data_IF_856503162465
#
_entry.id   IF_856503162465
#
_cell.length_a   1.000
_cell.length_b   1.000
_cell.length_c   1.000
_cell.angle_alpha   90.00
_cell.angle_beta   90.00
_cell.angle_gamma   90.00
#
_symmetry.space_group_name_H-M   'P 1'
#
loop_
_entity.id
_entity.type
_entity.pdbx_description
1 polymer ?
#
# COMPACT_ATOMS: atom_id res chain seq x y z
N UNK A 1 8.66 3.31 -6.39
CA UNK A 1 8.52 4.88 -6.49
C UNK A 1 7.76 5.75 -5.57
N UNK A 2 6.20 5.64 -6.18
CA UNK A 2 5.19 6.30 -5.32
C UNK A 2 4.77 6.09 -3.92
N UNK A 3 5.77 4.77 -3.47
CA UNK A 3 5.29 4.44 -1.89
C UNK A 3 6.54 5.05 -1.44
N UNK A 4 7.38 4.86 -1.87
CA UNK A 4 8.84 5.33 -1.17
C UNK A 4 8.50 7.03 -1.20
N UNK A 5 8.11 7.54 -1.69
CA UNK A 5 7.80 9.03 -2.28
C UNK A 5 6.53 9.45 -1.14
N UNK A 6 6.12 9.10 -0.89
CA UNK A 6 4.81 9.29 0.08
C UNK A 6 5.95 8.37 1.84
N UNK A 7 6.45 7.23 1.97
CA UNK A 7 7.09 6.52 2.98
C UNK A 7 8.05 8.29 3.32
N UNK A 8 8.87 8.17 2.76
CA UNK A 8 9.49 9.44 2.93
C UNK A 8 9.09 10.52 3.59
N UNK A 9 8.21 11.60 2.70
CA UNK A 9 7.80 12.49 3.13
C UNK A 9 7.26 12.28 4.44
N UNK A 10 6.28 11.29 5.26
CA UNK A 10 5.94 10.63 6.07
C UNK A 10 6.56 10.67 7.13
N UNK A 11 7.83 10.56 6.89
CA UNK A 11 9.04 10.40 7.88
C UNK A 11 9.82 11.89 8.21
N UNK A 12 10.26 12.29 6.77
CA UNK A 12 10.49 13.85 6.98
C UNK A 12 9.75 14.86 7.74
N UNK A 13 8.40 14.72 7.15
CA UNK A 13 7.56 15.51 7.82
C UNK A 13 7.11 15.39 9.42
N UNK A 14 7.60 13.93 9.94
CA UNK A 14 7.65 13.76 11.72
C UNK A 14 5.81 13.16 11.80
N UNK A 15 5.44 12.86 10.88
CA UNK A 15 4.20 12.37 10.83
C UNK A 15 4.04 11.15 11.22
N UNK A 16 4.58 10.24 10.98
CA UNK A 16 5.40 8.99 11.17
C UNK A 16 7.09 8.90 11.62
N UNK A 17 7.34 8.25 12.57
CA UNK A 17 8.49 7.39 12.56
C UNK A 17 8.87 5.96 12.04
N UNK A 18 10.05 5.52 11.12
CA UNK A 18 10.40 4.58 10.63
C UNK A 18 9.60 3.35 11.27
N UNK A 19 9.37 3.05 12.48
CA UNK A 19 9.44 2.04 13.55
C UNK A 19 7.55 2.17 13.32
N UNK A 20 6.76 3.51 13.17
CA UNK A 20 5.04 3.06 12.79
C UNK A 20 5.00 3.17 11.39
N UNK A 21 5.48 3.00 10.70
CA UNK A 21 5.29 2.66 9.19
C UNK A 21 5.58 1.05 8.67
N UNK A 22 4.82 0.86 7.81
CA UNK A 22 5.38 -0.66 7.11
C UNK A 22 4.97 -0.34 5.98
N UNK A 23 5.20 -0.87 4.86
CA UNK A 23 5.06 -1.33 3.45
C UNK A 23 5.09 -2.38 3.09
N UNK A 24 3.93 -2.72 2.16
CA UNK A 24 3.62 -4.42 1.95
C UNK A 24 3.52 -4.46 0.46
N UNK A 25 3.83 -5.11 -0.32
CA UNK A 25 3.81 -5.13 -1.59
C UNK A 25 3.53 -6.83 -1.86
N UNK A 26 3.14 -6.87 -3.10
CA UNK A 26 2.81 -8.45 -3.29
C UNK A 26 4.32 -9.11 -4.59
N UNK A 27 5.12 -8.25 -4.64
CA UNK A 27 5.88 -8.75 -5.27
C UNK A 27 7.03 -8.02 -5.01
N UNK A 28 8.19 -9.26 -4.69
CA UNK A 28 9.74 -9.21 -4.14
C UNK A 28 10.50 -7.86 -5.20
N UNK A 29 10.62 -8.23 -6.43
CA UNK A 29 10.94 -7.18 -7.20
C UNK A 29 10.66 -5.66 -7.08
N UNK A 30 9.25 -5.34 -6.52
CA UNK A 30 8.68 -4.10 -6.15
C UNK A 30 9.71 -3.62 -5.06
N UNK A 31 9.80 -4.89 -4.34
CA UNK A 31 10.52 -4.23 -3.00
C UNK A 31 12.00 -3.92 -2.97
N UNK A 32 12.57 -4.38 -3.75
CA UNK A 32 14.04 -3.72 -4.66
C UNK A 32 13.83 -2.21 -5.41
N UNK A 33 13.04 -2.23 -6.19
CA UNK A 33 12.30 -0.88 -6.49
C UNK A 33 12.09 0.27 -5.69
N UNK A 34 11.26 -0.03 -4.45
CA UNK A 34 11.26 0.92 -3.39
C UNK A 34 12.40 1.05 -3.11
N UNK A 35 13.07 0.65 -2.43
CA UNK A 35 14.41 0.75 -1.55
C UNK A 35 15.05 1.80 -2.19
N UNK A 36 15.14 1.31 -3.68
CA UNK A 36 16.26 1.93 -4.92
C UNK A 36 15.59 4.00 -4.39
N UNK A 37 14.17 3.77 -4.72
CA UNK A 37 14.15 5.37 -4.63
C UNK A 37 13.82 5.91 -2.76
N UNK A 38 14.40 5.38 -1.79
CA UNK A 38 14.37 5.75 -0.81
C UNK A 38 15.73 6.64 -0.28
N UNK A 39 15.89 7.35 0.13
CA UNK A 39 17.12 7.75 1.14
C UNK A 39 17.89 6.94 1.30
N UNK A 40 19.31 6.82 1.83
CA UNK A 40 19.93 6.13 2.25
C UNK A 40 19.94 5.50 3.69
N UNK A 41 19.48 6.88 4.40
CA UNK A 41 18.94 6.53 5.86
C UNK A 41 17.74 5.86 6.37
N UNK A 42 17.18 5.65 5.30
CA UNK A 42 15.51 5.12 5.27
C UNK A 42 15.87 3.24 4.96
N UNK A 43 16.89 3.33 3.68
CA UNK A 43 16.86 2.29 2.96
C UNK A 43 17.64 1.08 4.18
N UNK A 44 18.62 1.64 5.06
CA UNK A 44 19.27 0.99 6.26
C UNK A 44 18.59 0.80 7.85
N UNK A 45 17.72 1.67 7.15
CA UNK A 45 16.76 1.52 8.27
C UNK A 45 16.19 0.06 8.59
N UNK A 46 16.57 -0.27 9.78
CA UNK A 46 15.76 -1.98 9.93
C UNK A 46 14.71 -1.64 10.51
N UNK A 47 13.83 -0.73 11.36
CA UNK A 47 12.56 -0.25 11.88
C UNK A 47 11.61 -0.41 10.58
N UNK A 48 12.19 0.25 9.63
CA UNK A 48 11.30 0.24 8.23
C UNK A 48 11.12 -1.04 7.77
N UNK A 49 10.10 -1.53 8.16
CA UNK A 49 9.76 -2.46 7.38
C UNK A 49 9.06 -2.58 5.58
N UNK A 50 10.03 -3.41 4.76
CA UNK A 50 9.18 -3.29 3.45
C UNK A 50 9.30 -4.67 2.98
N UNK A 51 7.82 -5.58 3.20
CA UNK A 51 8.00 -7.03 2.65
C UNK A 51 6.58 -7.61 1.85
N UNK A 52 6.44 -8.44 1.61
CA UNK A 52 5.82 -8.99 0.96
C UNK A 52 4.68 -9.82 1.67
N UNK A 53 3.00 -9.85 1.93
CA UNK A 53 2.33 -9.97 2.55
C UNK A 53 2.62 -11.68 3.45
N UNK A 54 2.77 -12.28 2.85
CA UNK A 54 3.45 -13.84 3.25
C UNK A 54 4.54 -13.65 4.70
N UNK A 55 5.49 -12.65 4.13
CA UNK A 55 6.65 -12.29 5.44
C UNK A 55 6.45 -11.22 6.60
N UNK A 56 5.00 -9.97 6.13
CA UNK A 56 4.85 -9.22 7.28
C UNK A 56 3.96 -9.97 8.26
N UNK A 57 3.73 -10.96 8.14
CA UNK A 57 2.68 -11.54 8.61
C UNK A 57 2.80 -11.88 10.40
N UNK A 58 2.26 -11.32 11.13
CA UNK A 58 2.30 -10.84 12.87
C UNK A 58 3.13 -9.76 12.71
N UNK A 59 3.51 -9.22 11.85
CA UNK A 59 4.12 -7.78 12.44
C UNK A 59 3.47 -6.44 12.38
N UNK A 60 3.13 -5.60 12.83
CA UNK A 60 1.61 -4.36 12.51
C UNK A 60 2.39 -2.92 12.65
N UNK A 61 1.63 -1.98 12.22
CA UNK A 61 2.20 -0.84 12.41
C UNK A 61 1.07 0.10 12.46
N UNK A 62 1.48 1.27 13.22
CA UNK A 62 0.21 2.31 12.82
C UNK A 62 -0.28 2.97 11.53
N UNK A 63 1.19 3.12 10.67
CA UNK A 63 0.40 3.41 9.01
C UNK A 63 0.98 2.29 8.32
N UNK A 64 0.51 1.59 7.16
CA UNK A 64 0.31 0.73 6.07
C UNK A 64 -0.04 1.09 4.80
N UNK A 65 1.04 1.12 4.49
CA UNK A 65 1.34 1.48 2.73
C UNK A 65 1.03 0.07 2.27
N UNK A 66 0.16 -0.04 1.45
CA UNK A 66 -0.14 -1.24 0.44
C UNK A 66 -0.07 -0.88 -1.18
N UNK A 67 1.43 -1.88 -1.49
CA UNK A 67 1.32 -0.91 -2.57
C UNK A 67 1.52 -2.51 -3.86
N UNK A 68 0.25 -2.19 -4.81
CA UNK A 68 -0.24 -3.74 -5.24
C UNK A 68 0.51 -3.58 -6.54
N UNK A 69 0.92 -2.70 -7.76
CA UNK A 69 1.54 -2.61 -8.43
C UNK A 69 0.98 -3.42 -9.94
N UNK A 70 -0.40 -3.33 -9.36
CA UNK A 70 -1.32 -4.84 -10.44
C UNK A 70 -2.09 -3.35 -11.38
N UNK A 71 -1.26 -3.90 -12.85
CA UNK A 71 -2.62 -3.44 -13.72
C UNK A 71 -3.39 -3.54 -14.61
N UNK A 72 -3.36 -5.04 -14.56
CA UNK A 72 -4.69 -6.12 -15.04
C UNK A 72 -5.29 -6.57 -14.11
N UNK A 73 -6.06 -7.40 -14.40
CA UNK A 73 -6.96 -8.40 -13.82
C UNK A 73 -6.34 -9.53 -13.64
N UNK A 74 -5.56 -9.57 -14.91
CA UNK A 74 -4.79 -11.02 -14.66
C UNK A 74 -3.43 -11.27 -13.50
N UNK A 75 -2.77 -10.20 -13.34
CA UNK A 75 -2.15 -9.58 -12.38
C UNK A 75 -2.99 -9.77 -10.81
N UNK A 76 -3.99 -9.58 -10.83
CA UNK A 76 -4.56 -9.06 -9.77
C UNK A 76 -5.13 -10.81 -9.03
N UNK A 77 -5.34 -11.56 -10.30
CA UNK A 77 -5.72 -12.94 -9.56
C UNK A 77 -4.64 -13.50 -9.14
N UNK A 78 -3.69 -13.35 -9.55
CA UNK A 78 -1.74 -13.83 -9.03
C UNK A 78 -1.21 -13.25 -8.13
N UNK A 79 -1.55 -12.16 -7.29
CA UNK A 79 -1.75 -11.70 -5.80
C UNK A 79 -2.83 -12.20 -5.39
N UNK A 80 -4.09 -12.73 -5.09
CA UNK A 80 -5.11 -13.27 -4.48
C UNK A 80 -4.65 -14.74 -3.84
N UNK A 81 -4.91 -15.06 -2.40
CA UNK A 81 -4.93 -16.02 -1.81
C UNK A 81 -6.55 -16.27 -1.41
N UNK A 82 -7.43 -17.52 -2.45
CA UNK A 82 -8.26 -17.43 -2.07
C UNK A 82 -8.24 -19.30 -1.91
N UNK A 83 -9.00 -19.84 -1.15
CA UNK A 83 -9.33 -21.16 -1.01
C UNK A 83 -10.22 -21.36 -2.28
N UNK A 84 -10.41 -22.95 -2.93
CA UNK A 84 -11.29 -23.45 -3.46
C UNK A 84 -12.45 -23.94 -2.59
N UNK A 85 -11.92 -24.04 -1.44
CA UNK A 85 -12.61 -24.75 -0.43
C UNK A 85 -13.85 -23.67 0.69
N UNK A 86 -13.20 -22.53 0.25
CA UNK A 86 -14.15 -21.35 1.34
C UNK A 86 -15.14 -20.80 0.13
N UNK A 87 -16.17 -20.91 0.37
CA UNK A 87 -17.61 -20.49 -0.24
C UNK A 87 -17.66 -18.85 -0.37
N UNK A 88 -17.42 -18.17 0.89
CA UNK A 88 -16.94 -16.90 0.82
C UNK A 88 -15.89 -16.12 -0.22
N UNK A 89 -14.94 -17.29 -0.69
CA UNK A 89 -14.12 -16.48 -1.67
C UNK A 89 -12.79 -15.51 -0.98
N UNK A 90 -12.94 -15.36 0.11
CA UNK A 90 -12.01 -14.78 0.98
C UNK A 90 -10.51 -14.54 0.43
N UNK A 91 -10.30 -13.69 0.13
CA UNK A 91 -8.78 -13.32 -0.22
C UNK A 91 -7.89 -12.91 1.10
N UNK A 92 -7.16 -14.07 1.49
CA UNK A 92 -6.50 -13.80 3.10
C UNK A 92 -5.27 -13.09 2.59
N UNK A 93 -4.83 -13.03 1.72
CA UNK A 93 -3.43 -11.81 1.28
C UNK A 93 -4.06 -10.16 1.55
N UNK A 94 -5.60 -9.82 1.02
CA UNK A 94 -6.17 -8.84 1.32
C UNK A 94 -6.52 -8.57 2.65
N UNK A 95 -7.14 -9.61 3.36
CA UNK A 95 -7.32 -9.63 4.60
C UNK A 95 -6.04 -8.82 5.74
N UNK A 96 -5.02 -9.93 5.51
CA UNK A 96 -3.76 -9.87 6.21
C UNK A 96 -3.11 -8.03 5.91
N UNK A 97 -3.20 -8.00 4.67
CA UNK A 97 -2.21 -6.35 4.29
C UNK A 97 -3.57 -5.31 4.70
N UNK A 98 -5.11 -5.91 5.38
CA UNK A 98 -5.59 -4.67 5.62
C UNK A 98 -5.49 -4.44 7.35
N UNK A 99 -5.19 -5.80 7.85
CA UNK A 99 -5.02 -5.96 9.40
C UNK A 99 -3.79 -5.50 10.03
N UNK A 100 -2.49 -5.45 8.83
CA UNK A 100 -1.39 -4.69 9.41
C UNK A 100 -1.60 -2.88 9.97
N UNK A 101 -2.52 -2.53 9.72
CA UNK A 101 -2.76 -1.13 9.78
C UNK A 101 -3.14 -1.21 11.33
N UNK A 102 -2.49 -0.77 11.92
CA UNK A 102 -3.71 -0.42 13.51
C UNK A 102 -4.15 1.23 13.79
N UNK A 103 -3.46 2.45 12.73
CA UNK A 103 -4.29 3.63 12.77
C UNK A 103 -4.94 3.96 10.90
N UNK A 104 -3.71 3.73 10.02
CA UNK A 104 -4.23 3.90 9.14
C UNK A 104 -3.71 3.31 7.93
N UNK A 105 -4.39 2.53 6.69
CA UNK A 105 -4.20 2.29 5.59
C UNK A 105 -4.14 3.24 4.50
N UNK A 106 -2.46 2.89 3.84
CA UNK A 106 -2.44 4.08 2.59
C UNK A 106 -2.84 2.42 1.32
N UNK A 107 -3.78 2.73 0.27
CA UNK A 107 -3.63 1.54 -0.94
C UNK A 107 -3.68 2.68 -1.58
N UNK A 108 -2.18 1.73 -2.45
CA UNK A 108 -1.76 2.40 -3.78
C UNK A 108 -2.03 1.37 -4.97
N UNK A 109 -2.88 1.81 -6.28
CA UNK A 109 -2.99 0.47 -7.22
C UNK A 109 -3.74 1.45 -8.06
N UNK A 110 -4.10 0.67 -9.37
CA UNK A 110 -5.11 0.74 -10.39
C UNK A 110 -6.43 0.37 -9.99
N UNK A 111 -7.41 1.24 -9.40
CA UNK A 111 -8.74 0.83 -9.12
C UNK A 111 -9.40 0.01 -9.96
N UNK A 112 -9.40 0.03 -11.39
CA UNK A 112 -9.91 -0.60 -12.71
C UNK A 112 -9.37 -1.79 -12.52
N UNK A 113 -8.21 -1.96 -12.46
CA UNK A 113 -7.53 -3.58 -12.38
C UNK A 113 -8.18 -4.11 -11.03
N UNK A 114 -8.36 -3.95 -10.53
CA UNK A 114 -8.28 -3.88 -8.49
C UNK A 114 -10.24 -4.48 -8.59
N UNK A 115 -10.69 -3.84 -9.25
CA UNK A 115 -12.06 -4.26 -9.26
C UNK A 115 -12.74 -4.89 -9.52
N UNK A 116 -11.28 -5.74 -10.37
CA UNK A 116 -11.85 -7.40 -10.93
C UNK A 116 -11.80 -8.68 -9.95
N UNK A 117 -11.87 -8.14 -8.68
CA UNK A 117 -12.16 -8.88 -7.81
C UNK A 117 -12.58 -8.37 -6.43
N UNK A 118 -13.29 -9.18 -5.88
CA UNK A 118 -14.64 -8.85 -5.32
C UNK A 118 -14.09 -8.44 -4.21
N UNK A 119 -13.24 -8.35 -3.49
CA UNK A 119 -12.73 -8.42 -1.90
C UNK A 119 -12.09 -6.83 -2.15
N UNK A 120 -11.46 -6.49 -3.05
CA UNK A 120 -10.75 -5.32 -3.48
C UNK A 120 -11.85 -3.89 -4.15
N UNK A 121 -12.90 -4.75 -4.71
CA UNK A 121 -14.20 -4.03 -5.12
C UNK A 121 -14.68 -3.36 -4.22
N UNK A 122 -15.30 -4.29 -3.06
CA UNK A 122 -15.81 -3.78 -1.81
C UNK A 122 -15.03 -2.66 -1.10
N UNK A 123 -13.52 -3.16 -1.09
CA UNK A 123 -13.18 -2.24 0.05
C UNK A 123 -13.00 -0.87 -1.03
N UNK A 124 -12.34 -0.88 -2.21
CA UNK A 124 -12.89 0.42 -2.67
C UNK A 124 -14.37 1.40 -2.68
N UNK A 125 -15.20 0.46 -2.86
CA UNK A 125 -16.19 0.78 -2.69
C UNK A 125 -17.06 1.26 -1.08
N UNK A 126 -16.04 0.87 -0.24
CA UNK A 126 -15.93 1.43 1.13
C UNK A 126 -15.39 2.60 1.17
N UNK A 127 -13.84 2.67 0.50
CA UNK A 127 -13.23 3.84 0.74
C UNK A 127 -13.93 4.97 0.10
N UNK A 128 -14.66 5.10 -1.05
CA UNK A 128 -15.68 6.07 -1.67
C UNK A 128 -16.20 6.14 -0.80
N UNK A 129 -17.29 5.46 -0.46
CA UNK A 129 -18.49 6.16 0.66
C UNK A 129 -17.90 7.07 1.85
N UNK A 130 -16.78 6.56 2.39
CA UNK A 130 -16.14 7.58 3.45
C UNK A 130 -14.95 9.41 3.28
N UNK A 131 -15.24 9.06 2.27
CA UNK A 131 -14.06 10.03 1.06
C UNK A 131 -12.90 9.51 1.22
N UNK A 132 -12.59 8.34 1.41
CA UNK A 132 -10.99 8.01 1.66
C UNK A 132 -10.51 7.53 0.14
N UNK A 133 -11.02 7.98 -0.85
CA UNK A 133 -10.66 7.57 -2.34
C UNK A 133 -9.81 8.74 -3.07
N UNK A 134 -8.98 9.04 -3.84
CA UNK A 134 -7.96 9.64 -4.27
C UNK A 134 -8.01 9.68 -5.73
N UNK A 135 -8.03 10.59 -6.70
CA UNK A 135 -8.39 10.34 -8.10
C UNK A 135 -6.92 10.33 -8.56
N UNK A 136 -6.69 9.77 -10.03
CA UNK A 136 -5.19 9.57 -10.97
C UNK A 136 -4.58 10.52 -11.06
N UNK A 137 -5.72 11.93 -11.44
CA UNK A 137 -5.07 13.16 -11.50
C UNK A 137 -4.79 13.52 -10.24
N UNK A 138 -5.60 13.55 -9.19
CA UNK A 138 -4.76 13.94 -8.04
C UNK A 138 -3.00 13.37 -7.51
N UNK A 139 -3.61 11.99 -7.15
CA UNK A 139 -2.13 11.39 -7.39
C UNK A 139 -1.48 12.16 -8.13
N UNK A 140 -1.68 12.35 -9.48
CA UNK A 140 -0.30 12.59 -10.83
C UNK A 140 0.03 14.21 -10.25
N UNK A 141 -1.28 14.84 -9.63
CA UNK A 141 -0.61 16.66 -9.45
C UNK A 141 0.36 16.50 -8.20
N UNK A 142 0.18 15.55 -6.64
CA UNK A 142 0.91 15.09 -5.95
C UNK A 142 2.55 14.68 -6.65
N UNK A 143 2.38 13.96 -7.69
CA UNK A 143 3.60 13.44 -8.01
C UNK A 143 4.63 14.29 -8.30
N UNK A 144 3.70 14.91 -9.57
CA UNK A 144 4.55 16.46 -10.32
C UNK A 144 4.56 17.79 -9.29
N UNK A 145 4.38 17.82 -8.19
CA UNK A 145 4.20 18.67 -7.56
C UNK A 145 5.15 18.34 -6.02
N UNK A 146 5.87 19.34 -6.18
CA UNK A 146 7.05 18.69 -4.75
C UNK A 146 5.98 18.70 -3.14
N UNK A 147 5.65 17.21 -2.82
CA UNK A 147 4.79 16.84 -1.93
C UNK A 147 4.28 17.61 -0.73
N UNK A 148 5.66 18.47 -0.68
CA UNK A 148 5.25 19.50 0.36
C UNK A 148 4.22 20.22 0.85
N UNK A 149 3.87 20.62 -0.71
CA UNK A 149 2.80 21.81 -0.71
C UNK A 149 1.30 20.99 -0.24
N UNK A 150 1.28 19.66 -0.64
CA UNK A 150 0.30 19.57 -0.03
C UNK A 150 -0.41 18.94 1.34
N UNK A 151 0.30 18.88 1.98
CA UNK A 151 0.53 18.13 3.56
C UNK A 151 -0.21 19.28 3.95
N UNK A 152 -0.26 20.83 3.76
CA UNK A 152 -0.34 22.17 4.26
C UNK A 152 -2.02 22.43 3.76
N UNK A 153 -2.56 21.93 3.18
CA UNK A 153 -3.67 22.62 2.49
C UNK A 153 -5.19 21.33 3.08
#
# INVERSE_FOLDING_TARGET
MVAAIIAQTLIMEGVVTPAELGIITPFRAQIAEIKRYLPHELQENEDLIIDTVERYQGDERKVIIFSTTVASAVQVRNMQNISLSDPLRTDRKLLVSISRAEEQLIVLGNSSALQAADGYRDMISYMKNHNGYLSREWAEGVINSNFSKIIND
#
